data_IF_259539943487
#
_entry.id   IF_259539943487
#
_cell.length_a   1.000
_cell.length_b   1.000
_cell.length_c   1.000
_cell.angle_alpha   90.00
_cell.angle_beta   90.00
_cell.angle_gamma   90.00
#
_symmetry.space_group_name_H-M   'P 1'
#
loop_
_entity.id
_entity.type
_entity.pdbx_description
1 polymer ?
#
# COMPACT_ATOMS: atom_id res chain seq x y z
N UNK A 1 2.36 -51.39 -62.98
CA UNK A 1 0.88 -50.85 -62.40
C UNK A 1 1.65 -50.87 -61.13
N UNK A 2 2.60 -51.28 -60.04
CA UNK A 2 2.97 -51.47 -59.25
C UNK A 2 3.88 -50.31 -58.62
N UNK A 3 4.32 -49.63 -59.50
CA UNK A 3 5.12 -48.37 -58.83
C UNK A 3 4.50 -47.26 -58.16
N UNK A 4 3.13 -47.19 -58.93
CA UNK A 4 1.79 -46.18 -58.42
C UNK A 4 1.42 -46.56 -56.96
N UNK A 5 1.26 -47.65 -56.60
CA UNK A 5 1.18 -48.26 -55.68
C UNK A 5 2.45 -48.31 -54.23
N UNK A 6 3.79 -48.21 -54.61
CA UNK A 6 4.52 -48.04 -54.03
C UNK A 6 4.40 -46.41 -53.35
N UNK A 7 4.49 -46.39 -54.71
CA UNK A 7 4.50 -44.39 -54.07
C UNK A 7 3.53 -43.81 -53.41
N UNK A 8 2.47 -44.26 -53.61
CA UNK A 8 1.09 -44.21 -52.68
C UNK A 8 0.97 -44.47 -50.92
N UNK A 9 1.62 -45.95 -50.76
CA UNK A 9 2.01 -46.20 -49.53
C UNK A 9 3.11 -45.54 -48.80
N UNK A 10 4.37 -45.03 -49.43
CA UNK A 10 5.57 -44.46 -48.59
C UNK A 10 4.66 -42.37 -48.59
N UNK A 11 3.96 -42.35 -49.62
CA UNK A 11 3.80 -40.61 -48.83
C UNK A 11 2.51 -41.02 -48.03
N UNK A 12 1.61 -42.08 -47.82
CA UNK A 12 0.83 -42.61 -46.67
C UNK A 12 1.31 -42.08 -45.43
N UNK A 13 2.20 -43.09 -45.35
CA UNK A 13 2.93 -43.17 -44.11
C UNK A 13 3.58 -41.96 -43.71
N UNK A 14 3.96 -40.86 -44.73
CA UNK A 14 4.72 -39.70 -44.43
C UNK A 14 3.42 -38.71 -43.74
N UNK A 15 2.28 -38.80 -44.58
CA UNK A 15 1.09 -37.91 -43.91
C UNK A 15 0.66 -38.11 -42.56
N UNK A 16 0.48 -39.60 -42.31
CA UNK A 16 0.46 -40.02 -40.80
C UNK A 16 1.34 -39.34 -39.62
N UNK A 17 2.34 -39.73 -40.09
CA UNK A 17 3.34 -38.95 -38.85
C UNK A 17 3.12 -37.62 -38.62
N UNK A 18 2.71 -36.75 -40.02
CA UNK A 18 2.51 -35.29 -39.46
C UNK A 18 1.35 -34.73 -39.17
N UNK A 19 0.47 -35.10 -39.49
CA UNK A 19 -0.78 -35.44 -38.89
C UNK A 19 -1.39 -36.01 -37.50
N UNK A 20 0.21 -37.46 -36.71
CA UNK A 20 -0.24 -37.39 -35.81
C UNK A 20 0.70 -36.30 -34.73
N UNK A 21 1.89 -35.85 -35.46
CA UNK A 21 2.41 -34.31 -34.85
C UNK A 21 1.71 -33.59 -34.62
N UNK A 22 0.94 -33.32 -35.49
CA UNK A 22 -0.07 -32.13 -35.63
C UNK A 22 -1.11 -31.96 -34.52
N UNK A 23 -1.59 -33.14 -34.03
CA UNK A 23 -2.49 -33.99 -33.24
C UNK A 23 -1.77 -33.67 -32.27
N UNK A 24 -0.98 -34.46 -31.74
CA UNK A 24 -0.01 -34.19 -30.44
C UNK A 24 0.32 -32.71 -29.79
N UNK A 25 0.43 -31.86 -31.41
CA UNK A 25 0.95 -30.31 -30.75
C UNK A 25 -0.51 -29.65 -30.54
N UNK A 26 -1.87 -30.22 -31.37
CA UNK A 26 -2.98 -29.48 -30.91
C UNK A 26 -3.17 -29.91 -29.13
N UNK A 27 -3.45 -31.47 -28.76
CA UNK A 27 -3.18 -31.81 -27.36
C UNK A 27 -2.56 -31.02 -26.57
N UNK A 28 -1.59 -31.20 -27.05
CA UNK A 28 -0.08 -30.02 -26.29
C UNK A 28 -0.70 -28.82 -25.38
N UNK A 29 -1.36 -27.90 -26.93
CA UNK A 29 -1.92 -26.57 -26.70
C UNK A 29 -3.27 -26.54 -25.56
N UNK A 30 -3.74 -27.57 -25.94
CA UNK A 30 -4.96 -27.60 -24.93
C UNK A 30 -4.91 -28.00 -23.77
N UNK A 31 -3.90 -29.05 -23.01
CA UNK A 31 -3.56 -29.35 -22.28
C UNK A 31 -2.96 -28.25 -21.40
N UNK A 32 -2.39 -26.97 -22.27
CA UNK A 32 -1.67 -26.11 -21.82
C UNK A 32 -2.60 -24.94 -21.20
N UNK A 33 -3.89 -24.70 -21.90
CA UNK A 33 -4.92 -23.72 -21.80
C UNK A 33 -5.76 -24.26 -20.54
N UNK A 34 -5.85 -25.11 -20.51
CA UNK A 34 -6.21 -26.44 -19.57
C UNK A 34 -5.57 -26.05 -18.12
N UNK A 35 -3.95 -26.39 -18.26
CA UNK A 35 -3.56 -26.39 -16.96
C UNK A 35 -3.26 -24.52 -16.72
N UNK A 36 -3.19 -23.92 -17.54
CA UNK A 36 -2.64 -22.51 -17.34
C UNK A 36 -4.24 -21.87 -16.85
N UNK A 37 -5.23 -21.89 -17.16
CA UNK A 37 -7.07 -21.92 -16.14
C UNK A 37 -7.24 -22.75 -14.98
N UNK A 38 -6.49 -23.87 -14.99
CA UNK A 38 -6.46 -24.47 -13.81
C UNK A 38 -5.43 -23.78 -12.63
N UNK A 39 -4.57 -23.21 -13.16
CA UNK A 39 -4.09 -22.04 -12.32
C UNK A 39 -4.49 -20.98 -12.37
N UNK A 40 -4.86 -20.53 -12.95
CA UNK A 40 -5.52 -19.12 -12.85
C UNK A 40 -6.96 -19.34 -11.55
N UNK A 41 -7.72 -20.43 -11.77
CA UNK A 41 -8.38 -20.99 -11.03
C UNK A 41 -8.40 -21.29 -9.60
N UNK A 42 -6.93 -21.49 -9.16
CA UNK A 42 -6.35 -22.04 -8.15
C UNK A 42 -5.68 -20.78 -7.32
N UNK A 43 -5.05 -19.57 -7.98
CA UNK A 43 -4.52 -18.91 -7.61
C UNK A 43 -6.19 -17.75 -6.39
N UNK A 44 -6.07 -18.10 -5.66
CA UNK A 44 -7.72 -18.09 -4.34
C UNK A 44 -6.95 -16.61 -4.02
N UNK A 45 -5.84 -16.00 -4.37
CA UNK A 45 -5.64 -14.38 -3.94
C UNK A 45 -5.65 -13.93 -6.02
N UNK A 46 -6.87 -13.73 -6.44
CA UNK A 46 -7.45 -13.44 -7.52
C UNK A 46 -6.41 -12.62 -8.52
N UNK A 47 -6.23 -13.05 -9.42
CA UNK A 47 -5.61 -11.83 -10.40
C UNK A 47 -4.90 -10.31 -10.01
N UNK A 48 -4.03 -9.96 -9.17
CA UNK A 48 -3.77 -8.86 -8.02
C UNK A 48 -2.14 -8.57 -8.84
N UNK A 49 -2.45 -7.74 -10.06
CA UNK A 49 -1.18 -6.87 -9.86
C UNK A 49 -0.51 -6.60 -8.77
N UNK A 50 0.96 -6.44 -8.31
CA UNK A 50 1.91 -6.73 -7.70
C UNK A 50 1.63 -5.48 -6.85
N UNK A 51 1.01 -5.24 -5.46
CA UNK A 51 0.40 -4.83 -4.67
C UNK A 51 1.26 -4.73 -3.32
N UNK A 52 1.35 -3.42 -2.38
CA UNK A 52 2.29 -3.60 -1.67
C UNK A 52 2.53 -4.54 -0.45
N UNK A 53 3.20 -5.22 -0.28
CA UNK A 53 2.89 -5.98 0.75
C UNK A 53 2.71 -7.41 0.42
N UNK A 54 2.06 -7.75 -0.68
CA UNK A 54 2.09 -9.49 -1.40
C UNK A 54 2.61 -9.52 -2.30
N UNK A 55 3.09 -11.10 -2.66
CA UNK A 55 3.66 -12.19 -3.14
C UNK A 55 3.53 -12.73 -4.13
N UNK A 56 1.87 -12.11 -4.81
CA UNK A 56 1.29 -12.52 -5.81
C UNK A 56 2.25 -11.48 -7.74
N UNK A 57 3.42 -10.63 -7.59
CA UNK A 57 4.12 -10.92 -8.49
C UNK A 57 5.26 -11.72 -8.57
N UNK A 58 5.29 -12.64 -8.20
CA UNK A 58 6.40 -13.87 -8.14
C UNK A 58 5.25 -14.89 -9.08
N UNK A 59 4.20 -14.95 -8.91
CA UNK A 59 3.64 -16.21 -9.13
C UNK A 59 3.03 -15.50 -10.70
N UNK A 60 2.90 -14.40 -10.97
CA UNK A 60 2.82 -13.77 -11.93
C UNK A 60 4.10 -14.03 -13.23
N UNK A 61 5.25 -14.19 -12.14
CA UNK A 61 6.44 -13.80 -13.08
C UNK A 61 6.78 -15.15 -13.68
N UNK A 62 6.62 -16.11 -12.97
CA UNK A 62 6.82 -17.99 -13.46
C UNK A 62 5.27 -17.77 -14.55
N UNK A 63 4.02 -17.55 -14.36
CA UNK A 63 3.21 -17.70 -15.59
C UNK A 63 3.61 -17.53 -16.71
N UNK A 64 3.93 -15.91 -16.74
CA UNK A 64 3.77 -15.15 -17.89
C UNK A 64 5.37 -15.61 -18.46
N UNK A 65 6.28 -16.12 -17.66
CA UNK A 65 7.33 -16.95 -18.34
C UNK A 65 6.97 -18.15 -18.95
N UNK A 66 6.70 -19.06 -18.40
CA UNK A 66 6.07 -20.24 -18.80
C UNK A 66 5.27 -20.19 -19.93
N UNK A 67 4.27 -19.48 -20.29
CA UNK A 67 3.55 -19.38 -21.32
C UNK A 67 3.93 -18.63 -22.19
N UNK A 68 5.28 -17.49 -21.90
CA UNK A 68 5.13 -16.56 -22.98
C UNK A 68 6.85 -17.34 -23.80
N UNK A 69 7.60 -17.84 -23.33
CA UNK A 69 8.83 -18.66 -23.40
C UNK A 69 9.10 -19.99 -24.05
N UNK A 70 7.97 -20.86 -23.33
CA UNK A 70 7.47 -21.98 -23.42
C UNK A 70 6.97 -22.55 -24.31
N UNK A 71 5.64 -22.43 -24.07
CA UNK A 71 4.55 -22.80 -24.89
C UNK A 71 4.68 -21.59 -26.23
N UNK A 72 4.73 -20.37 -26.42
CA UNK A 72 4.25 -19.39 -28.11
C UNK A 72 5.99 -19.69 -28.70
N UNK A 73 7.00 -20.18 -27.63
CA UNK A 73 8.25 -20.27 -28.57
C UNK A 73 8.42 -21.63 -29.17
N UNK A 74 8.02 -22.44 -28.19
CA UNK A 74 7.47 -24.03 -28.71
C UNK A 74 6.97 -24.01 -29.96
N UNK A 75 5.93 -23.25 -29.84
CA UNK A 75 4.77 -23.35 -31.03
C UNK A 75 5.68 -22.65 -31.79
N UNK A 76 6.22 -21.66 -32.22
CA UNK A 76 6.77 -20.46 -32.77
C UNK A 76 8.06 -21.56 -34.16
N UNK A 77 8.65 -22.53 -33.38
CA UNK A 77 9.31 -23.29 -33.68
C UNK A 77 8.92 -25.16 -34.66
N UNK A 78 7.65 -25.24 -34.17
CA UNK A 78 7.27 -26.17 -34.46
C UNK A 78 6.66 -25.26 -36.14
N UNK A 79 6.00 -24.61 -36.11
CA UNK A 79 5.11 -23.99 -37.39
C UNK A 79 6.04 -23.45 -37.90
N UNK A 80 7.18 -23.69 -37.94
CA UNK A 80 8.55 -23.06 -38.86
C UNK A 80 8.93 -24.42 -39.83
N UNK A 81 8.69 -25.76 -38.64
CA UNK A 81 8.62 -26.94 -39.60
C UNK A 81 7.62 -28.02 -40.28
N UNK A 82 6.09 -27.11 -39.92
CA UNK A 82 4.72 -27.67 -40.06
C UNK A 82 4.37 -27.11 -41.91
N UNK A 83 5.48 -25.79 -42.15
CA UNK A 83 5.34 -24.77 -43.36
C UNK A 83 6.22 -24.98 -44.26
N UNK A 84 6.94 -26.43 -44.33
CA UNK A 84 8.32 -26.42 -45.11
C UNK A 84 7.57 -26.90 -46.64
N UNK A 85 6.87 -27.11 -46.61
CA UNK A 85 6.01 -27.24 -48.30
C UNK A 85 5.53 -26.06 -48.71
N UNK A 86 4.48 -25.35 -48.01
CA UNK A 86 3.67 -24.16 -48.65
C UNK A 86 4.76 -22.47 -48.18
N UNK A 87 4.23 -21.83 -49.38
CA UNK A 87 4.67 -20.21 -49.35
C UNK A 87 5.77 -19.81 -47.72
N UNK A 88 6.91 -19.60 -48.35
CA UNK A 88 8.17 -19.01 -47.26
C UNK A 88 7.69 -17.75 -46.84
N UNK A 89 6.71 -17.22 -47.20
CA UNK A 89 6.17 -15.55 -46.91
C UNK A 89 5.28 -16.09 -45.75
N UNK A 90 4.41 -17.41 -45.45
CA UNK A 90 3.32 -17.70 -44.10
C UNK A 90 4.50 -18.20 -43.38
N UNK A 91 5.05 -18.63 -43.59
CA UNK A 91 6.13 -19.31 -42.39
C UNK A 91 6.95 -18.61 -41.70
N UNK A 92 7.43 -17.59 -42.39
CA UNK A 92 8.08 -16.50 -41.13
C UNK A 92 7.00 -15.32 -41.04
N UNK A 93 5.94 -15.25 -41.77
CA UNK A 93 5.00 -14.39 -40.90
C UNK A 93 3.88 -14.37 -39.41
N UNK A 94 4.27 -16.33 -39.44
CA UNK A 94 3.63 -16.90 -38.25
C UNK A 94 4.58 -17.17 -37.56
N UNK A 95 6.21 -16.87 -38.20
CA UNK A 95 7.24 -17.49 -37.03
C UNK A 95 7.40 -16.07 -36.57
N UNK A 96 7.64 -14.54 -37.11
CA UNK A 96 7.84 -13.21 -36.28
C UNK A 96 6.67 -13.27 -35.26
N UNK A 97 5.14 -13.17 -35.65
CA UNK A 97 3.91 -13.10 -34.84
C UNK A 97 3.80 -13.64 -33.62
N UNK A 98 4.43 -15.17 -33.70
CA UNK A 98 4.76 -15.71 -32.77
C UNK A 98 5.79 -14.96 -31.43
N UNK A 99 7.11 -14.99 -32.30
CA UNK A 99 8.13 -14.21 -31.06
C UNK A 99 7.50 -12.80 -30.74
N UNK A 100 6.77 -12.27 -31.58
CA UNK A 100 6.13 -11.18 -31.12
C UNK A 100 5.42 -11.29 -29.91
N UNK A 101 4.35 -12.28 -29.96
CA UNK A 101 3.80 -12.62 -28.55
C UNK A 101 4.56 -13.18 -27.28
N UNK A 102 5.70 -13.81 -27.52
CA UNK A 102 6.39 -14.38 -26.65
C UNK A 102 7.42 -13.38 -26.10
N UNK A 103 7.42 -11.86 -26.76
CA UNK A 103 7.89 -10.71 -26.22
C UNK A 103 7.33 -10.18 -25.50
N UNK A 104 6.00 -9.70 -25.74
CA UNK A 104 5.34 -8.95 -25.05
C UNK A 104 4.99 -9.42 -23.79
N UNK A 105 4.88 -11.22 -24.00
CA UNK A 105 4.68 -11.71 -22.43
C UNK A 105 5.80 -12.06 -21.59
N UNK A 106 7.21 -11.62 -22.08
CA UNK A 106 8.54 -11.70 -21.84
C UNK A 106 8.55 -10.18 -21.04
N UNK A 107 7.55 -9.31 -21.79
CA UNK A 107 7.86 -8.08 -21.34
C UNK A 107 7.16 -7.73 -20.36
N UNK A 108 5.53 -8.62 -19.97
CA UNK A 108 4.99 -8.60 -18.96
C UNK A 108 5.44 -8.64 -17.28
N UNK A 109 6.14 -10.20 -17.98
CA UNK A 109 6.57 -11.21 -16.46
C UNK A 109 8.22 -10.26 -16.09
N UNK A 110 8.70 -9.41 -16.81
CA UNK A 110 9.69 -8.37 -16.16
C UNK A 110 9.32 -7.27 -15.56
N UNK A 111 8.64 -6.73 -16.06
CA UNK A 111 7.38 -5.86 -15.43
C UNK A 111 6.90 -5.82 -14.40
N UNK A 112 6.36 -6.58 -14.19
CA UNK A 112 5.80 -7.56 -12.75
C UNK A 112 6.40 -7.71 -11.84
N UNK A 113 7.83 -8.30 -12.32
CA UNK A 113 8.96 -9.27 -11.23
C UNK A 113 9.78 -7.54 -10.70
N UNK A 114 9.73 -6.70 -12.13
CA UNK A 114 10.49 -5.20 -11.66
C UNK A 114 9.50 -4.46 -10.59
N UNK A 115 8.36 -4.86 -11.13
CA UNK A 115 7.29 -3.68 -10.16
C UNK A 115 7.12 -4.41 -8.77
N UNK A 116 6.63 -5.88 -8.46
CA UNK A 116 7.12 -6.57 -7.13
C UNK A 116 8.46 -6.13 -6.60
N UNK A 117 9.80 -6.34 -6.92
CA UNK A 117 11.09 -5.85 -6.22
C UNK A 117 10.80 -4.43 -6.15
N UNK A 118 10.50 -3.60 -7.18
CA UNK A 118 10.15 -2.37 -6.52
C UNK A 118 9.18 -1.86 -5.20
N UNK A 119 8.12 -2.81 -4.59
CA UNK A 119 7.40 -2.42 -3.83
C UNK A 119 7.91 -3.49 -3.00
N UNK A 120 8.66 -4.67 -2.76
CA UNK A 120 9.73 -4.81 -1.87
C UNK A 120 10.60 -3.96 -1.11
N UNK A 121 11.57 -3.65 -1.85
CA UNK A 121 12.30 -2.08 -1.92
C UNK A 121 11.71 -1.00 -0.65
N UNK A 122 10.58 -0.85 -1.60
CA UNK A 122 9.70 0.80 -0.53
C UNK A 122 8.83 -0.08 0.63
N UNK A 123 8.90 -1.14 1.20
CA UNK A 123 8.41 -1.74 2.76
C UNK A 123 9.74 -1.88 3.32
N UNK A 124 10.49 -2.06 2.57
CA UNK A 124 12.25 -2.14 3.18
C UNK A 124 12.68 -0.91 3.54
N UNK A 125 12.33 0.13 3.34
CA UNK A 125 12.35 1.55 4.15
C UNK A 125 11.98 1.53 5.46
N UNK A 126 12.80 1.81 5.80
CA UNK A 126 12.21 1.97 7.45
C UNK A 126 11.77 2.87 7.62
N UNK A 127 11.12 4.01 6.96
CA UNK A 127 10.52 5.29 6.56
C UNK A 127 8.75 4.94 7.69
N UNK A 128 8.03 3.97 7.07
CA UNK A 128 6.65 2.99 8.02
C UNK A 128 7.06 2.66 9.34
N UNK A 129 8.43 1.76 9.48
CA UNK A 129 8.65 1.34 10.97
C UNK A 129 9.49 2.73 11.38
N UNK A 130 10.02 4.13 11.27
CA UNK A 130 9.96 5.05 11.73
C UNK A 130 9.20 5.84 12.02
N UNK A 131 8.32 6.35 11.26
CA UNK A 131 6.57 6.76 11.14
C UNK A 131 5.74 6.13 12.60
N UNK A 132 5.98 4.71 12.35
CA UNK A 132 5.29 4.35 13.63
C UNK A 132 5.85 4.47 14.52
N UNK A 133 7.72 4.26 15.30
CA UNK A 133 8.25 4.59 16.11
C UNK A 133 8.32 6.20 16.85
N UNK A 134 8.18 6.97 15.54
CA UNK A 134 7.77 8.54 16.00
C UNK A 134 6.13 8.54 16.41
N UNK A 135 5.38 8.28 15.93
CA UNK A 135 4.12 8.37 16.35
C UNK A 135 3.94 8.12 17.94
N UNK A 136 4.57 6.86 18.28
CA UNK A 136 4.91 6.14 19.52
C UNK A 136 4.92 7.01 20.38
N UNK A 137 6.49 7.87 19.82
CA UNK A 137 7.12 8.72 21.02
C UNK A 137 6.57 9.77 21.38
N UNK A 138 5.67 10.99 20.35
CA UNK A 138 5.02 11.67 20.14
C UNK A 138 3.71 11.54 21.04
N UNK A 139 3.32 10.68 21.25
CA UNK A 139 2.21 10.06 21.63
C UNK A 139 1.97 10.05 23.30
N UNK A 140 3.28 9.50 23.54
CA UNK A 140 4.25 9.11 24.98
C UNK A 140 4.31 10.25 25.44
N UNK A 141 5.34 11.30 24.83
CA UNK A 141 5.43 12.35 24.83
C UNK A 141 4.32 13.45 25.31
N UNK A 142 3.31 13.28 24.80
CA UNK A 142 1.72 14.03 24.86
C UNK A 142 1.20 13.53 26.13
N UNK A 143 0.90 12.14 26.40
CA UNK A 143 0.37 11.66 27.16
C UNK A 143 1.54 12.28 29.23
N UNK A 144 2.24 11.79 29.13
CA UNK A 144 3.26 13.09 29.98
C UNK A 144 2.82 14.04 30.22
N UNK A 145 2.89 15.16 29.07
CA UNK A 145 2.72 16.71 29.60
C UNK A 145 1.28 16.83 29.99
N UNK A 146 0.27 16.12 29.15
CA UNK A 146 -0.94 16.29 29.96
C UNK A 146 -1.41 15.63 31.26
N UNK A 147 -0.74 14.72 31.69
CA UNK A 147 -0.71 14.44 33.61
C UNK A 147 -0.01 15.23 34.16
N UNK A 148 1.40 15.79 33.73
CA UNK A 148 1.79 17.17 34.03
C UNK A 148 0.97 18.46 34.66
N UNK A 149 0.02 18.57 33.32
CA UNK A 149 -0.49 20.10 33.32
C UNK A 149 -2.24 19.34 34.56
N UNK A 150 -2.58 18.52 34.19
CA UNK A 150 -3.43 17.81 35.02
C UNK A 150 -2.90 18.03 36.60
N UNK A 151 -2.13 17.01 37.21
CA UNK A 151 -0.97 17.53 38.23
C UNK A 151 -1.18 19.04 39.08
N UNK A 152 -0.31 19.93 38.25
CA UNK A 152 -0.77 21.49 38.61
C UNK A 152 -1.61 22.00 38.12
N UNK A 153 -3.18 21.68 37.52
CA UNK A 153 -3.87 21.94 38.00
C UNK A 153 -5.26 22.24 39.21
N UNK A 154 -4.70 20.25 39.62
CA UNK A 154 -5.15 19.73 41.18
C UNK A 154 -4.25 20.38 41.98
N UNK A 155 -3.44 21.22 41.80
CA UNK A 155 -3.10 21.72 42.51
C UNK A 155 -3.27 22.87 43.75
N UNK A 156 -3.39 23.71 42.40
CA UNK A 156 -4.07 25.03 42.38
C UNK A 156 -5.49 24.98 42.47
N UNK A 157 -6.33 23.89 42.59
CA UNK A 157 -7.24 23.96 42.98
C UNK A 157 -7.48 23.42 45.07
N UNK A 158 -6.53 22.82 45.15
CA UNK A 158 -6.17 22.47 46.49
C UNK A 158 -6.02 23.48 47.39
N UNK A 159 -4.84 25.00 46.69
CA UNK A 159 -4.95 25.85 47.35
C UNK A 159 -5.89 26.88 47.18
N UNK A 160 -6.68 27.07 46.08
CA UNK A 160 -8.01 27.79 45.98
C UNK A 160 -9.11 27.21 47.06
N UNK A 161 -9.28 26.20 47.57
CA UNK A 161 -10.11 25.78 48.20
C UNK A 161 -9.70 26.12 49.77
N UNK A 162 -8.36 25.86 50.02
CA UNK A 162 -7.86 26.42 51.19
C UNK A 162 -8.03 27.88 51.70
N UNK A 163 -7.51 28.58 50.58
CA UNK A 163 -7.77 29.78 50.63
C UNK A 163 -9.76 30.47 50.89
N UNK A 164 -10.71 29.87 49.99
CA UNK A 164 -11.85 30.16 49.98
C UNK A 164 -12.12 29.81 52.01
N UNK A 165 -11.63 28.34 52.33
CA UNK A 165 -12.33 28.10 53.76
C UNK A 165 -11.80 28.81 54.76
N UNK A 166 -10.31 30.15 54.37
CA UNK A 166 -10.00 30.73 55.55
C UNK A 166 -10.30 32.17 55.67
N UNK A 167 -10.77 32.25 54.40
CA UNK A 167 -11.89 34.16 54.13
C UNK A 167 -13.25 33.36 54.53
N UNK A 168 -13.78 32.33 54.77
CA UNK A 168 -15.15 32.28 55.51
C UNK A 168 -14.97 32.04 56.80
N UNK A 169 -13.91 31.33 57.19
CA UNK A 169 -13.81 31.72 58.58
C UNK A 169 -13.47 32.83 59.63
N UNK A 170 -12.82 33.93 58.29
CA UNK A 170 -12.50 35.15 58.69
C UNK A 170 -14.09 35.85 58.78
N UNK A 171 -14.59 35.77 57.66
CA UNK A 171 -15.86 36.27 57.57
C UNK A 171 -16.97 36.42 59.04
N UNK A 172 -17.08 34.48 59.64
CA UNK A 172 -17.45 34.43 60.65
C UNK A 172 -17.16 34.94 62.24
N UNK A 173 -15.57 35.30 62.25
CA UNK A 173 -14.90 36.02 63.17
C UNK A 173 -15.11 37.57 62.83
N UNK A 174 -15.86 38.21 62.11
CA UNK A 174 -16.02 39.41 62.04
C UNK A 174 -17.59 39.39 62.58
N UNK A 175 -18.81 38.59 61.58
CA UNK A 175 -19.74 38.49 61.99
C UNK A 175 -19.73 38.51 63.92
N UNK A 176 -19.02 38.01 64.22
CA UNK A 176 -19.47 38.03 65.78
C UNK A 176 -18.99 38.96 66.56
N UNK A 177 -18.07 39.99 66.17
CA UNK A 177 -17.97 40.83 66.89
C UNK A 177 -18.72 42.53 66.77
N UNK A 178 -19.30 42.47 68.29
CA UNK A 178 -20.49 43.54 68.21
C UNK A 178 -20.15 44.84 67.47
N UNK A 179 -20.85 45.05 66.91
CA UNK A 179 -20.72 46.85 66.19
C UNK A 179 -20.50 47.47 67.34
N UNK A 180 -19.47 47.92 67.98
CA UNK A 180 -18.71 48.91 68.39
C UNK A 180 -17.87 50.07 67.43
N UNK A 181 -18.87 51.21 67.11
CA UNK A 181 -18.39 52.60 66.75
C UNK A 181 -17.68 52.72 65.43
N UNK A 182 -18.35 52.84 64.61
CA UNK A 182 -17.50 53.61 63.42
C UNK A 182 -17.74 55.37 63.81
N UNK A 183 -17.00 55.72 64.47
CA UNK A 183 -16.88 57.14 64.61
C UNK A 183 -15.00 56.59 64.27
N UNK A 184 -14.62 58.32 63.40
CA UNK A 184 -13.20 58.88 63.02
C UNK A 184 -12.50 58.05 62.11
N UNK A 185 -12.95 57.78 60.98
CA UNK A 185 -11.99 57.33 59.98
C UNK A 185 -12.68 58.10 58.57
N UNK A 186 -12.88 58.64 57.91
CA UNK A 186 -13.69 59.65 57.03
C UNK A 186 -12.62 60.59 56.78
N UNK A 187 -11.21 60.72 56.95
CA UNK A 187 -10.22 61.39 56.33
C UNK A 187 -8.86 60.64 56.27
N UNK A 188 -8.96 59.97 55.21
CA UNK A 188 -7.47 59.75 54.58
C UNK A 188 -8.03 58.73 53.23
N UNK A 189 -9.05 58.54 52.66
CA UNK A 189 -9.30 57.97 51.46
C UNK A 189 -9.53 58.85 50.60
N UNK A 190 -9.67 60.24 50.64
CA UNK A 190 -10.51 60.92 49.60
C UNK A 190 -9.04 61.16 48.52
N UNK A 191 -7.83 61.14 48.95
CA UNK A 191 -7.12 61.84 48.28
C UNK A 191 -6.11 60.73 47.44
N UNK A 192 -6.42 59.70 47.55
CA UNK A 192 -5.66 58.29 46.73
C UNK A 192 -6.64 57.75 45.82
N UNK A 193 -7.59 58.32 45.15
CA UNK A 193 -8.70 57.55 44.45
C UNK A 193 -8.18 58.50 43.28
N UNK A 194 -7.68 59.63 42.87
CA UNK A 194 -7.62 60.48 42.09
C UNK A 194 -6.55 60.25 41.09
N UNK A 195 -5.27 59.17 41.71
CA UNK A 195 -4.33 59.07 41.02
C UNK A 195 -4.14 57.51 39.99
N UNK A 196 -5.23 56.81 40.03
CA UNK A 196 -5.12 55.42 39.13
C UNK A 196 -6.38 55.54 37.89
N UNK A 197 -7.05 56.99 37.68
CA UNK A 197 -7.80 57.17 36.71
C UNK A 197 -7.47 58.16 35.58
N UNK A 198 -6.28 57.95 35.70
CA UNK A 198 -5.58 59.14 34.83
C UNK A 198 -4.05 58.61 33.77
N UNK A 199 -4.11 57.64 33.01
CA UNK A 199 -2.98 56.75 32.13
C UNK A 199 -3.70 55.76 31.42
N UNK A 200 -4.34 55.65 30.48
CA UNK A 200 -3.80 56.29 29.44
C UNK A 200 -3.48 55.13 28.16
N UNK A 201 -4.46 54.75 27.39
CA UNK A 201 -4.01 53.87 26.13
C UNK A 201 -2.96 53.86 25.61
N UNK A 202 -1.97 53.47 24.67
CA UNK A 202 -1.68 54.24 23.45
C UNK A 202 -2.04 53.02 22.62
N UNK A 203 -2.43 53.30 21.29
CA UNK A 203 -2.86 53.14 20.06
C UNK A 203 -1.53 53.35 19.24
N UNK A 204 -1.14 52.31 18.76
CA UNK A 204 -0.57 53.15 17.34
C UNK A 204 0.19 51.49 16.62
N UNK A 205 -0.56 51.07 15.89
CA UNK A 205 0.24 50.97 14.52
C UNK A 205 1.33 49.74 13.97
#
# INVERSE_FOLDING_TARGET
MSDKFVWSEKTSHRYAYFDLLLSFNQLCGLAFVILSGYLFNTMEIGIKWPSEGDNGGINFHGMFMSTGLVFFQGEALLSHRMYRYDNKVLSKFIHTVFHLLAMGFFSTALAAMILQKNANVRSSIPVFTLLKGTKKRLRQKIRISVDDIKRKASQILDQTTKIYSRIELEKKSIEKRPRRKLCCRNLSLKERVEVVEGRGMPSKQ
#
